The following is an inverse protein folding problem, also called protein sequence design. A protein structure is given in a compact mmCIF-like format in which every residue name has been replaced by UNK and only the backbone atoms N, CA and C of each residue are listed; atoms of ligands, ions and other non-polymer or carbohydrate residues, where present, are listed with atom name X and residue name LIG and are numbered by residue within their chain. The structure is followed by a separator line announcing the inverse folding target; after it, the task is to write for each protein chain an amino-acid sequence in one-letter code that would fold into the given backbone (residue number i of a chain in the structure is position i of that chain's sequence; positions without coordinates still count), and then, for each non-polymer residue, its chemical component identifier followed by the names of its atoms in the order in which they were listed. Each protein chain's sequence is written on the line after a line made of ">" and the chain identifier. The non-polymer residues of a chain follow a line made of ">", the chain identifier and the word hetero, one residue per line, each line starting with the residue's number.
data_IF_942090250706
#
_entry.id   IF_942090250706
#
_cell.length_a   1.000
_cell.length_b   1.000
_cell.length_c   1.000
_cell.angle_alpha   90.00
_cell.angle_beta   90.00
_cell.angle_gamma   90.00
#
_symmetry.space_group_name_H-M   'P 1'
#
loop_
_entity.id
_entity.type
_entity.pdbx_description
1 polymer ?
#
# COMPACT_ATOMS: atom_id res chain seq x y z
N UNK A 1 7.54 22.84 2.43
CA UNK A 1 6.86 21.61 2.89
C UNK A 1 5.27 21.78 2.29
N UNK A 2 4.77 21.03 1.70
CA UNK A 2 2.97 21.40 1.18
C UNK A 2 2.20 20.65 2.45
N UNK A 3 0.72 21.32 2.82
CA UNK A 3 -0.16 21.13 3.59
C UNK A 3 -0.16 19.62 3.32
N UNK A 4 -0.16 18.79 4.01
CA UNK A 4 -0.59 17.17 4.36
C UNK A 4 -2.39 17.69 4.11
N UNK A 5 -2.69 17.49 2.64
CA UNK A 5 -4.25 16.99 2.61
C UNK A 5 -4.85 15.81 3.09
N UNK A 6 -5.41 15.92 3.94
CA UNK A 6 -6.36 14.62 4.35
C UNK A 6 -7.89 14.50 3.52
N UNK A 7 -7.41 13.43 2.58
CA UNK A 7 -8.81 13.01 1.69
C UNK A 7 -9.89 11.96 2.01
N UNK A 8 -10.92 12.36 2.27
CA UNK A 8 -11.86 11.26 2.98
C UNK A 8 -12.25 9.46 1.79
N UNK A 9 -12.88 8.89 2.50
CA UNK A 9 -12.84 7.62 1.90
C UNK A 9 -14.22 8.15 0.35
N UNK A 10 -15.03 8.89 1.09
CA UNK A 10 -15.88 9.64 0.13
C UNK A 10 -15.40 10.07 -1.26
N UNK A 11 -14.55 10.88 -1.08
CA UNK A 11 -14.03 11.91 -1.71
C UNK A 11 -12.99 10.92 -2.78
N UNK A 12 -12.56 9.87 -2.39
CA UNK A 12 -11.54 8.52 -3.50
C UNK A 12 -12.54 8.17 -3.70
N UNK A 13 -13.94 7.81 -3.56
CA UNK A 13 -14.73 6.44 -4.08
C UNK A 13 -15.19 7.62 -4.65
N UNK A 14 -15.36 8.90 -5.22
CA UNK A 14 -16.07 9.84 -5.90
C UNK A 14 -15.36 9.94 -7.11
N UNK A 15 -13.61 9.95 -6.85
CA UNK A 15 -12.94 10.10 -7.87
C UNK A 15 -12.33 8.87 -8.64
N UNK A 16 -12.55 7.61 -7.88
CA UNK A 16 -12.36 6.30 -8.67
C UNK A 16 -13.35 5.92 -9.92
N UNK A 17 -14.86 6.38 -9.00
CA UNK A 17 -15.96 6.36 -9.85
C UNK A 17 -15.58 6.97 -11.45
N UNK A 18 -15.43 8.37 -11.38
CA UNK A 18 -14.84 8.98 -12.57
C UNK A 18 -13.99 7.92 -13.31
N UNK A 19 -13.23 7.81 -12.66
CA UNK A 19 -12.32 7.09 -13.29
C UNK A 19 -12.71 5.54 -14.34
N UNK A 20 -14.15 5.14 -13.53
CA UNK A 20 -14.42 3.61 -14.08
C UNK A 20 -15.55 4.42 -14.88
N UNK A 21 -16.23 5.14 -15.11
CA UNK A 21 -17.06 5.81 -16.12
C UNK A 21 -16.41 6.25 -17.37
N UNK A 22 -15.02 6.00 -17.52
CA UNK A 22 -14.17 6.08 -18.68
C UNK A 22 -13.73 7.58 -18.88
N UNK A 23 -13.28 8.69 -18.02
CA UNK A 23 -12.98 9.80 -18.05
C UNK A 23 -11.06 9.10 -17.73
N UNK A 24 -10.69 9.70 -18.19
CA UNK A 24 -8.80 9.39 -18.28
C UNK A 24 -8.12 10.23 -17.27
N UNK A 25 -6.76 9.93 -16.98
CA UNK A 25 -6.30 10.01 -15.55
C UNK A 25 -6.05 11.31 -15.52
N UNK A 26 -5.13 11.85 -16.69
CA UNK A 26 -5.16 13.58 -17.03
C UNK A 26 -6.14 14.60 -16.93
N UNK A 27 -7.36 14.17 -17.12
CA UNK A 27 -8.51 15.10 -16.68
C UNK A 27 -8.91 15.46 -15.39
N UNK A 28 -8.90 13.98 -14.36
CA UNK A 28 -9.16 13.69 -12.79
C UNK A 28 -8.20 14.56 -12.21
N UNK A 29 -7.19 14.36 -12.89
CA UNK A 29 -5.63 14.56 -12.05
C UNK A 29 -5.60 16.28 -11.74
N UNK A 30 -5.92 16.82 -13.51
CA UNK A 30 -6.30 18.18 -13.41
C UNK A 30 -7.15 18.80 -12.51
N UNK A 31 -8.44 18.33 -13.07
CA UNK A 31 -9.30 18.65 -11.76
C UNK A 31 -9.31 18.60 -10.01
N UNK A 32 -8.82 17.53 -9.95
CA UNK A 32 -8.66 17.26 -8.27
C UNK A 32 -7.15 18.18 -7.76
N UNK A 33 -6.35 18.40 -9.12
CA UNK A 33 -4.88 18.23 -8.20
C UNK A 33 -4.39 17.48 -7.78
N UNK A 34 -4.50 16.28 -8.03
CA UNK A 34 -3.98 14.80 -7.57
C UNK A 34 -3.08 13.94 -9.00
N UNK A 35 -1.69 13.46 -8.11
CA UNK A 35 -1.10 13.12 -9.44
C UNK A 35 -1.65 11.59 -9.77
N UNK A 36 -2.30 11.60 -11.10
CA UNK A 36 -2.25 10.00 -11.58
C UNK A 36 -2.04 9.15 -10.67
N UNK A 37 -0.83 8.85 -10.19
CA UNK A 37 -0.14 7.88 -9.58
C UNK A 37 -1.09 7.21 -8.55
N UNK A 38 -1.59 8.71 -7.49
CA UNK A 38 -2.37 8.52 -6.65
C UNK A 38 -3.97 7.82 -6.97
N UNK A 39 -4.13 8.52 -7.92
CA UNK A 39 -5.85 8.33 -8.18
C UNK A 39 -5.44 6.38 -9.06
N UNK A 40 -4.27 5.95 -9.50
CA UNK A 40 -4.22 4.56 -9.64
C UNK A 40 -4.60 3.31 -8.92
N UNK A 41 -3.02 4.22 -7.52
CA UNK A 41 -3.48 3.21 -6.46
C UNK A 41 -4.39 3.50 -5.78
N UNK A 42 -5.77 4.72 -5.63
CA UNK A 42 -6.92 4.41 -5.27
C UNK A 42 -8.12 3.22 -6.19
N UNK A 43 -7.73 3.29 -7.28
CA UNK A 43 -8.64 2.63 -7.61
C UNK A 43 -8.19 1.18 -7.85
N UNK A 44 -6.79 0.77 -7.79
CA UNK A 44 -6.32 -0.56 -7.23
C UNK A 44 -7.17 -0.77 -6.01
N UNK A 45 -6.60 -0.12 -5.14
CA UNK A 45 -7.41 -0.23 -4.21
C UNK A 45 -9.07 -0.30 -4.13
N UNK A 46 -10.04 0.23 -4.62
CA UNK A 46 -11.34 0.18 -4.61
C UNK A 46 -11.62 -1.24 -5.09
N UNK A 47 -10.82 -1.31 -5.97
CA UNK A 47 -11.49 -2.79 -7.19
C UNK A 47 -10.90 -4.15 -5.93
N UNK A 48 -9.95 -3.95 -5.24
CA UNK A 48 -10.09 -4.88 -3.93
C UNK A 48 -10.36 -4.71 -2.90
N UNK A 49 -11.36 -3.79 -2.59
CA UNK A 49 -12.04 -3.47 -1.03
C UNK A 49 -11.75 -2.74 -0.39
N UNK A 50 -10.13 -2.71 -0.70
CA UNK A 50 -9.44 -2.04 0.43
C UNK A 50 -9.47 -0.71 0.54
N UNK A 51 -9.90 0.27 -0.42
CA UNK A 51 -9.88 1.76 -0.10
C UNK A 51 -10.14 2.53 1.32
N UNK A 52 -10.67 2.13 2.02
CA UNK A 52 -11.01 2.69 3.62
C UNK A 52 -10.20 2.08 4.31
N UNK A 53 -9.06 0.91 3.68
CA UNK A 53 -8.20 0.75 5.07
C UNK A 53 -6.96 1.88 4.72
N UNK A 54 -6.58 2.32 5.96
CA UNK A 54 -5.42 2.95 6.17
C UNK A 54 -4.52 2.71 6.58
N UNK A 55 -3.36 2.52 6.10
CA UNK A 55 -2.50 1.48 7.04
C UNK A 55 -1.09 2.63 7.27
N UNK A 56 -1.17 3.87 6.85
CA UNK A 56 -0.03 4.76 7.63
C UNK A 56 -0.12 4.39 8.80
N UNK A 57 1.29 4.65 9.43
CA UNK A 57 1.62 4.01 11.02
C UNK A 57 1.33 2.71 11.46
N UNK A 58 0.77 2.03 11.04
CA UNK A 58 0.60 0.82 11.11
C UNK A 58 1.88 -0.09 11.79
N UNK A 59 2.21 -0.04 12.56
CA UNK A 59 3.53 -1.28 12.81
C UNK A 59 2.94 -2.74 12.20
N UNK A 60 3.65 -3.69 11.68
CA UNK A 60 3.24 -4.66 10.96
C UNK A 60 2.68 -5.70 12.39
N UNK A 61 1.43 -6.22 12.97
CA UNK A 61 1.43 -6.73 14.44
C UNK A 61 2.38 -7.97 14.31
N UNK A 62 3.03 -8.30 15.65
CA UNK A 62 4.20 -8.97 15.98
C UNK A 62 3.88 -10.15 15.43
N UNK A 63 3.94 -10.98 14.23
CA UNK A 63 4.02 -12.28 14.06
C UNK A 63 4.62 -12.91 15.01
N UNK A 64 3.92 -13.83 16.25
CA UNK A 64 4.04 -14.41 17.40
C UNK A 64 5.94 -15.22 17.09
N UNK A 65 5.89 -15.68 15.86
CA UNK A 65 6.94 -16.47 15.81
C UNK A 65 8.14 -15.84 14.95
N UNK A 66 8.40 -14.59 14.69
CA UNK A 66 9.22 -13.81 13.49
C UNK A 66 10.58 -14.34 14.10
N UNK A 67 10.62 -14.03 15.75
CA UNK A 67 12.03 -14.26 16.20
C UNK A 67 12.77 -15.80 16.43
N UNK A 68 10.92 -16.90 16.36
CA UNK A 68 11.71 -18.28 16.01
C UNK A 68 12.17 -18.46 14.74
N UNK A 69 11.76 -17.84 13.56
CA UNK A 69 12.33 -17.97 12.60
C UNK A 69 13.22 -17.10 11.88
N UNK A 70 13.56 -15.78 12.42
CA UNK A 70 15.38 -15.63 12.72
C UNK A 70 15.94 -16.73 13.28
N UNK A 71 15.81 -16.95 14.52
CA UNK A 71 16.63 -18.11 15.10
C UNK A 71 16.88 -19.23 14.37
N UNK A 72 15.83 -19.65 13.71
CA UNK A 72 16.19 -21.06 12.87
C UNK A 72 16.80 -20.82 11.23
N UNK A 73 16.45 -19.43 11.05
CA UNK A 73 17.26 -19.41 9.69
C UNK A 73 18.85 -19.07 10.00
N UNK A 74 19.09 -18.26 11.09
CA UNK A 74 20.65 -18.13 11.96
C UNK A 74 21.59 -19.62 11.68
N UNK A 75 20.38 -20.33 12.86
CA UNK A 75 20.75 -21.94 12.65
C UNK A 75 21.12 -22.14 11.51
N UNK A 76 20.78 -22.70 10.24
CA UNK A 76 20.46 -23.03 9.11
C UNK A 76 21.97 -22.41 8.29
N UNK A 77 22.26 -21.34 8.40
CA UNK A 77 23.01 -20.46 7.65
C UNK A 77 24.58 -21.23 8.68
N UNK A 78 24.53 -21.46 10.06
CA UNK A 78 25.77 -22.11 10.31
C UNK A 78 26.00 -23.56 10.21
N UNK A 79 24.83 -24.28 9.90
CA UNK A 79 24.74 -25.66 9.67
C UNK A 79 25.36 -25.56 8.36
N UNK A 80 24.81 -25.17 6.85
CA UNK A 80 24.93 -24.65 5.63
C UNK A 80 26.91 -24.55 5.82
N UNK A 81 26.98 -23.51 6.56
CA UNK A 81 28.89 -22.81 6.54
C UNK A 81 29.46 -24.33 6.52
N UNK A 82 28.88 -25.07 7.94
CA UNK A 82 29.71 -26.08 8.10
C UNK A 82 30.02 -27.08 7.45
N UNK A 83 29.01 -27.66 6.65
CA UNK A 83 29.23 -28.05 5.72
C UNK A 83 29.58 -28.09 4.19
N UNK A 84 30.10 -26.77 4.31
CA UNK A 84 31.40 -26.41 3.23
C UNK A 84 32.51 -26.46 3.45
N UNK A 85 33.23 -26.54 5.11
CA UNK A 85 34.15 -26.81 5.00
C UNK A 85 34.59 -28.60 5.05
#
# INVERSE_FOLDING_TARGET
>A
MGKHIKRTYEFKQMVVEEILAGKSYSYVSKKYNILDGTIANWKKKYLNGTLAIDNRGRTPEPVEDIDILKKSYALLMEIRNKQAE
#
